data_IF_796030174465
#
_entry.id   IF_796030174465
#
_cell.length_a   1.000
_cell.length_b   1.000
_cell.length_c   1.000
_cell.angle_alpha   90.00
_cell.angle_beta   90.00
_cell.angle_gamma   90.00
#
_symmetry.space_group_name_H-M   'P 1'
#
loop_
_entity.id
_entity.type
_entity.pdbx_description
1 polymer ?
#
# COMPACT_ATOMS: atom_id res chain seq x y z
N UNK A 1 38.53 -41.05 -7.14
CA UNK A 1 38.45 -40.47 -5.71
C UNK A 1 38.01 -38.92 -5.63
N UNK A 2 39.10 -38.54 -5.54
CA UNK A 2 39.07 -36.93 -5.87
C UNK A 2 37.86 -36.34 -6.56
N UNK A 3 36.98 -36.89 -7.41
CA UNK A 3 36.43 -36.12 -8.38
C UNK A 3 34.80 -36.72 -7.92
N UNK A 4 34.34 -37.96 -6.86
CA UNK A 4 33.41 -38.52 -6.17
C UNK A 4 33.42 -37.62 -5.02
N UNK A 5 34.37 -37.36 -4.47
CA UNK A 5 33.93 -36.74 -3.13
C UNK A 5 33.81 -35.24 -3.63
N UNK A 6 34.26 -34.71 -4.25
CA UNK A 6 33.95 -33.64 -4.94
C UNK A 6 32.49 -33.37 -5.67
N UNK A 7 31.85 -34.18 -6.42
CA UNK A 7 30.75 -34.14 -6.89
C UNK A 7 29.71 -34.27 -5.38
N UNK A 8 29.83 -35.15 -4.75
CA UNK A 8 29.17 -35.68 -3.39
C UNK A 8 28.93 -34.10 -2.27
N UNK A 9 30.28 -33.56 -2.49
CA UNK A 9 30.62 -32.36 -1.36
C UNK A 9 29.66 -31.19 -2.23
N UNK A 10 29.84 -30.76 -3.49
CA UNK A 10 28.78 -30.14 -4.28
C UNK A 10 27.58 -30.37 -4.19
N UNK A 11 27.00 -31.36 -4.00
CA UNK A 11 25.55 -32.02 -4.05
C UNK A 11 24.85 -31.69 -2.75
N UNK A 12 25.58 -32.43 -1.73
CA UNK A 12 25.69 -31.81 -0.16
C UNK A 12 24.98 -29.84 0.03
N UNK A 13 26.53 -29.42 -0.37
CA UNK A 13 26.30 -27.80 0.34
C UNK A 13 24.96 -27.04 -0.95
N UNK A 14 25.15 -27.76 -2.32
CA UNK A 14 24.02 -27.50 -2.68
C UNK A 14 22.66 -27.85 -2.02
N UNK A 15 21.85 -28.72 -1.78
CA UNK A 15 20.97 -29.60 -1.30
C UNK A 15 20.77 -28.82 0.30
N UNK A 16 21.79 -28.57 1.00
CA UNK A 16 21.64 -27.65 2.25
C UNK A 16 21.51 -26.45 1.82
N UNK A 17 21.72 -25.79 0.67
CA UNK A 17 21.45 -24.10 0.24
C UNK A 17 20.40 -24.48 0.04
N UNK A 18 19.48 -25.06 -0.63
CA UNK A 18 18.21 -25.49 -1.63
C UNK A 18 17.10 -25.89 -0.32
N UNK A 19 17.90 -26.38 0.71
CA UNK A 19 16.51 -26.94 1.88
C UNK A 19 16.43 -25.13 2.82
N UNK A 20 17.46 -24.12 2.71
CA UNK A 20 16.92 -22.66 3.33
C UNK A 20 15.86 -22.19 2.40
N UNK A 21 14.74 -22.88 3.23
CA UNK A 21 13.31 -21.82 1.93
C UNK A 21 12.21 -20.89 3.29
N UNK A 22 12.70 -19.83 3.00
CA UNK A 22 11.73 -18.87 4.09
C UNK A 22 10.43 -19.05 3.96
N UNK A 23 9.91 -19.46 2.38
CA UNK A 23 8.60 -19.53 1.63
C UNK A 23 7.40 -20.48 3.05
N UNK A 24 7.92 -21.47 3.64
CA UNK A 24 6.95 -22.46 4.34
C UNK A 24 6.56 -21.43 5.42
N UNK A 25 7.70 -21.09 6.09
CA UNK A 25 7.19 -19.97 7.39
C UNK A 25 6.45 -19.09 6.60
N UNK A 26 7.01 -18.19 5.93
CA UNK A 26 6.24 -16.77 5.63
C UNK A 26 4.41 -17.32 5.06
N UNK A 27 4.40 -18.04 4.96
CA UNK A 27 2.84 -18.73 4.16
C UNK A 27 2.31 -19.24 5.27
N UNK A 28 2.46 -19.88 6.45
CA UNK A 28 1.99 -20.40 7.48
C UNK A 28 1.67 -19.14 8.38
N UNK A 29 2.75 -18.11 8.53
CA UNK A 29 2.60 -16.83 9.77
C UNK A 29 1.37 -15.74 8.98
N UNK A 30 1.69 -16.12 7.15
CA UNK A 30 0.79 -15.01 6.78
C UNK A 30 -0.79 -15.18 6.66
N UNK A 31 -1.02 -16.75 6.44
CA UNK A 31 -2.79 -17.53 6.88
C UNK A 31 -3.20 -17.37 7.83
N UNK A 32 -2.30 -17.33 9.08
CA UNK A 32 -2.89 -17.36 10.43
C UNK A 32 -2.86 -15.59 10.95
N UNK A 33 -2.03 -15.15 10.26
CA UNK A 33 -2.02 -13.85 10.29
C UNK A 33 -3.17 -13.09 9.74
N UNK A 34 -3.38 -13.30 8.62
CA UNK A 34 -5.13 -12.98 7.66
C UNK A 34 -6.04 -13.77 8.34
N UNK A 35 -5.93 -14.92 8.80
CA UNK A 35 -7.13 -15.29 9.52
C UNK A 35 -7.81 -14.64 11.00
N UNK A 36 -6.44 -14.35 11.83
CA UNK A 36 -7.01 -13.19 12.61
C UNK A 36 -7.25 -11.98 12.14
N UNK A 37 -6.94 -11.19 11.08
CA UNK A 37 -7.75 -10.12 11.14
C UNK A 37 -9.02 -10.45 10.19
N UNK A 38 -9.70 -11.41 10.01
CA UNK A 38 -10.67 -11.34 8.72
C UNK A 38 -11.59 -10.09 9.10
N UNK A 39 -12.15 -9.96 10.02
CA UNK A 39 -13.01 -8.90 10.64
C UNK A 39 -12.72 -7.34 10.30
N UNK A 40 -11.62 -7.35 10.40
CA UNK A 40 -10.78 -6.02 10.23
C UNK A 40 -10.85 -5.21 9.06
N UNK A 41 -10.44 -3.79 8.92
CA UNK A 41 -10.90 -2.99 8.01
C UNK A 41 -9.78 -4.03 7.11
N UNK A 42 -10.26 -3.33 5.23
CA UNK A 42 -9.03 -3.92 4.50
C UNK A 42 -7.85 -3.83 4.67
N UNK A 43 -6.76 -4.33 3.44
CA UNK A 43 -5.69 -4.82 3.87
C UNK A 43 -5.30 -4.01 2.22
N UNK A 44 -4.35 -3.18 2.17
CA UNK A 44 -3.45 -2.42 1.00
C UNK A 44 -3.39 -3.61 0.41
N UNK A 45 -3.35 -3.30 -0.80
CA UNK A 45 -3.23 -4.78 -1.81
C UNK A 45 -1.50 -4.22 -1.95
N UNK A 46 -0.58 -5.50 -1.23
CA UNK A 46 0.61 -4.99 -0.94
C UNK A 46 1.37 -6.25 -2.06
N UNK A 47 2.70 -5.96 -2.38
CA UNK A 47 3.35 -6.93 -2.95
C UNK A 47 4.19 -7.88 -1.47
N UNK A 48 4.13 -9.25 -1.80
CA UNK A 48 4.75 -10.27 -1.10
C UNK A 48 6.00 -10.15 -0.86
N UNK A 49 6.93 -10.43 0.03
CA UNK A 49 8.21 -10.51 0.70
C UNK A 49 9.31 -10.61 -0.69
N UNK A 50 10.23 -10.28 -1.45
CA UNK A 50 11.05 -10.42 -3.02
C UNK A 50 11.44 -11.91 -2.82
N UNK A 51 11.69 -12.76 -1.38
CA UNK A 51 12.35 -14.12 -1.06
C UNK A 51 11.18 -15.09 -1.56
N UNK A 52 9.94 -14.31 -1.12
CA UNK A 52 8.72 -15.50 -1.70
C UNK A 52 8.18 -15.49 -3.01
N UNK A 53 8.39 -14.36 -3.51
CA UNK A 53 7.99 -13.98 -5.23
C UNK A 53 8.25 -12.47 -5.28
N UNK A 54 9.57 -12.47 -6.29
CA UNK A 54 9.83 -11.50 -7.26
C UNK A 54 8.88 -10.53 -7.86
N UNK A 55 9.29 -9.32 -7.71
CA UNK A 55 7.93 -8.40 -8.85
C UNK A 55 8.23 -9.25 -10.06
N UNK A 56 9.41 -9.48 -10.78
CA UNK A 56 8.98 -9.87 -12.17
C UNK A 56 8.00 -10.78 -12.57
N UNK A 57 7.24 -11.70 -11.23
CA UNK A 57 6.28 -12.31 -11.14
C UNK A 57 4.97 -11.33 -11.10
N UNK A 58 4.86 -10.06 -11.53
CA UNK A 58 3.15 -9.21 -11.29
C UNK A 58 2.60 -9.55 -12.44
N UNK A 59 1.57 -10.23 -11.69
CA UNK A 59 0.84 -9.88 -10.76
C UNK A 59 0.80 -10.92 -9.77
N UNK A 60 1.31 -11.85 -10.02
CA UNK A 60 1.26 -12.79 -8.77
C UNK A 60 1.82 -12.46 -7.57
N UNK A 61 2.94 -11.93 -7.56
CA UNK A 61 3.57 -11.46 -6.22
C UNK A 61 2.57 -10.65 -5.42
N UNK A 62 1.47 -10.17 -5.49
CA UNK A 62 0.43 -8.92 -5.00
C UNK A 62 -0.04 -10.09 -3.58
N UNK A 63 -0.16 -10.06 -2.92
CA UNK A 63 -0.94 -10.18 -1.27
C UNK A 63 -2.30 -10.77 -2.26
N UNK A 64 -3.17 -10.21 -2.52
CA UNK A 64 -4.43 -9.97 -2.93
C UNK A 64 -4.74 -11.91 -4.28
N UNK A 65 -3.17 -11.69 -5.01
CA UNK A 65 -3.36 -12.78 -6.08
C UNK A 65 -2.58 -13.99 -5.05
N UNK A 66 -1.54 -14.22 -4.60
CA UNK A 66 -1.09 -15.16 -3.37
C UNK A 66 -2.38 -15.62 -2.54
N UNK A 67 -3.04 -15.18 -2.19
CA UNK A 67 -3.97 -15.34 -0.90
C UNK A 67 -5.79 -15.56 -1.43
N UNK A 68 -5.48 -15.17 -2.52
CA UNK A 68 -7.08 -15.32 -3.17
C UNK A 68 -7.97 -17.01 -2.54
N UNK A 69 -7.28 -17.81 -2.88
CA UNK A 69 -8.31 -18.84 -2.31
C UNK A 69 -8.62 -19.04 -0.53
N UNK A 70 -8.16 -18.45 -0.01
CA UNK A 70 -7.75 -18.06 1.69
C UNK A 70 -9.53 -17.56 1.89
N UNK A 71 -10.26 -18.39 2.22
CA UNK A 71 -11.65 -17.93 2.97
C UNK A 71 -11.80 -17.26 4.03
N UNK A 72 -11.14 -17.27 4.67
CA UNK A 72 -11.44 -16.47 6.41
C UNK A 72 -9.83 -15.59 6.18
N UNK A 73 -10.05 -14.41 5.46
CA UNK A 73 -9.10 -13.13 5.42
C UNK A 73 -9.71 -12.11 5.34
N UNK A 74 -9.03 -10.82 5.51
CA UNK A 74 -9.69 -9.59 5.58
C UNK A 74 -9.81 -9.14 3.41
N UNK A 75 -10.62 -8.31 3.42
CA UNK A 75 -10.60 -7.78 1.58
C UNK A 75 -9.28 -7.29 1.90
N UNK A 76 -8.63 -7.30 0.29
CA UNK A 76 -7.47 -6.71 -0.57
C UNK A 76 -8.02 -5.58 -1.07
N UNK A 77 -8.29 -4.39 -0.69
CA UNK A 77 -8.58 -3.27 -1.54
C UNK A 77 -6.97 -2.18 -1.39
N UNK A 78 -7.57 -1.17 -2.18
CA UNK A 78 -6.54 -0.16 -2.98
C UNK A 78 -6.89 1.36 -1.72
N UNK A 79 -7.70 0.90 -0.72
CA UNK A 79 -7.47 2.11 0.26
C UNK A 79 -7.91 1.16 1.53
N UNK A 80 -7.36 2.39 2.65
CA UNK A 80 -7.78 1.65 3.82
C UNK A 80 -7.39 2.22 4.98
N UNK A 81 -8.47 2.53 6.17
CA UNK A 81 -8.48 3.55 7.53
C UNK A 81 -7.51 2.86 8.37
N UNK A 82 -6.87 1.60 8.44
CA UNK A 82 -6.09 0.38 9.01
C UNK A 82 -4.85 0.09 8.52
N UNK A 83 -3.79 0.94 8.31
CA UNK A 83 -2.62 0.46 7.84
C UNK A 83 -1.85 -0.45 8.38
N UNK A 84 -1.93 -1.78 7.37
CA UNK A 84 -0.87 -2.67 8.28
C UNK A 84 0.31 -3.41 6.96
N UNK A 85 1.61 -3.86 6.90
CA UNK A 85 2.12 -4.52 6.28
C UNK A 85 2.45 -5.98 6.74
N UNK A 86 2.87 -7.02 5.80
CA UNK A 86 3.83 -8.27 5.91
C UNK A 86 5.10 -7.27 6.20
N UNK A 87 5.81 -8.18 7.32
CA UNK A 87 7.42 -8.90 7.29
C UNK A 87 7.31 -9.59 6.34
N UNK A 88 8.84 -9.95 6.64
CA UNK A 88 9.74 -10.98 6.22
C UNK A 88 9.26 -12.35 6.09
N UNK A 89 9.17 -12.27 7.24
CA UNK A 89 8.41 -13.46 8.04
C UNK A 89 6.97 -13.69 7.92
N UNK A 90 6.15 -13.23 7.10
CA UNK A 90 4.75 -13.39 6.77
C UNK A 90 4.03 -12.70 8.20
N UNK A 91 4.52 -12.37 9.15
CA UNK A 91 3.35 -11.71 9.71
C UNK A 91 3.11 -10.68 9.48
N UNK A 92 1.47 -10.15 9.76
CA UNK A 92 0.96 -8.67 9.79
C UNK A 92 0.91 -7.89 10.95
N UNK A 93 1.45 -7.02 10.66
CA UNK A 93 1.89 -5.72 11.77
C UNK A 93 1.48 -4.37 11.21
N UNK A 94 1.10 -3.43 12.47
CA UNK A 94 0.88 -1.92 12.21
C UNK A 94 1.91 -1.54 11.56
N UNK A 95 1.71 -0.90 10.11
CA UNK A 95 2.37 0.16 9.44
C UNK A 95 2.02 1.73 9.37
N UNK A 96 3.19 2.52 9.13
CA UNK A 96 3.04 4.02 8.69
C UNK A 96 3.73 4.08 7.36
N UNK A 97 3.53 4.88 6.59
CA UNK A 97 4.12 5.55 5.15
C UNK A 97 5.11 6.17 5.63
N UNK A 98 6.00 5.61 4.89
CA UNK A 98 7.71 6.85 4.69
C UNK A 98 7.30 7.72 4.32
N UNK A 99 8.17 8.78 4.63
CA UNK A 99 8.38 9.98 4.45
C UNK A 99 9.32 10.04 2.71
N UNK A 100 8.70 9.78 1.60
CA UNK A 100 10.11 9.70 0.38
C UNK A 100 9.58 11.04 -0.09
N UNK A 101 8.26 11.26 -0.13
CA UNK A 101 7.92 12.81 -0.25
C UNK A 101 6.50 13.18 0.20
N UNK A 102 5.80 14.67 0.45
CA UNK A 102 5.41 14.84 1.12
C UNK A 102 4.23 16.11 0.29
N UNK A 103 3.18 15.62 0.66
CA UNK A 103 1.91 16.81 0.21
C UNK A 103 2.51 18.05 0.96
N UNK A 104 2.87 19.46 -0.02
CA UNK A 104 2.77 20.53 0.63
C UNK A 104 1.55 21.08 1.69
N UNK A 105 1.57 22.05 2.52
CA UNK A 105 0.94 22.73 2.97
C UNK A 105 0.11 23.89 1.82
N UNK A 106 -1.24 23.89 1.54
CA UNK A 106 -2.17 24.39 0.71
C UNK A 106 -2.74 25.58 1.18
N UNK A 107 -2.65 26.35 0.36
CA UNK A 107 -2.98 27.59 0.15
C UNK A 107 -4.01 27.96 1.34
N UNK A 108 -5.14 27.60 1.85
CA UNK A 108 -6.02 27.74 2.23
C UNK A 108 -5.70 27.73 3.67
N UNK A 109 -6.01 28.83 4.43
CA UNK A 109 -5.65 28.92 5.86
C UNK A 109 -6.41 27.88 6.89
N UNK A 110 -6.05 27.00 7.79
CA UNK A 110 -6.87 25.82 8.77
C UNK A 110 -7.30 24.99 7.64
N UNK A 111 -7.68 24.58 6.74
CA UNK A 111 -7.98 23.84 5.42
C UNK A 111 -6.88 22.75 4.78
N UNK A 112 -5.84 23.52 4.55
CA UNK A 112 -5.05 22.96 3.46
C UNK A 112 -5.61 23.56 2.01
N UNK A 113 -5.85 22.17 1.35
CA UNK A 113 -6.43 21.93 -0.32
C UNK A 113 -8.12 22.25 -0.01
N UNK A 114 -8.99 22.83 -0.28
CA UNK A 114 -10.34 22.53 -0.54
C UNK A 114 -10.69 22.12 -1.60
N UNK A 115 -11.58 21.20 -1.35
CA UNK A 115 -11.90 20.31 -2.84
C UNK A 115 -13.46 20.47 -2.72
N UNK A 116 -13.88 20.33 -3.77
CA UNK A 116 -15.26 20.11 -4.33
C UNK A 116 -15.65 19.79 -5.49
N UNK A 117 -16.71 19.37 -6.13
CA UNK A 117 -16.94 18.72 -7.04
C UNK A 117 -16.49 19.42 -8.76
N UNK A 118 -16.60 20.51 -8.19
CA UNK A 118 -16.73 21.87 -9.60
C UNK A 118 -15.45 22.71 -9.31
N UNK A 119 -14.49 22.24 -8.17
CA UNK A 119 -13.39 22.74 -7.74
C UNK A 119 -12.34 21.44 -7.50
N UNK A 120 -11.75 20.54 -8.45
CA UNK A 120 -10.55 19.67 -8.77
C UNK A 120 -9.63 20.22 -7.99
N UNK A 121 -8.62 19.89 -6.97
CA UNK A 121 -7.64 20.65 -6.39
C UNK A 121 -5.60 19.85 -6.70
N UNK A 122 -4.69 20.44 -7.23
CA UNK A 122 -3.67 19.53 -7.43
C UNK A 122 -2.50 19.77 -6.12
N UNK A 123 -2.71 18.77 -5.22
CA UNK A 123 -1.57 18.66 -4.07
C UNK A 123 -0.62 18.15 -4.22
N UNK A 124 0.46 19.54 -4.01
CA UNK A 124 1.32 19.60 -4.93
C UNK A 124 2.54 18.59 -3.74
N UNK A 125 3.28 18.15 -4.26
CA UNK A 125 4.54 17.15 -3.98
C UNK A 125 5.91 18.37 -3.45
N UNK A 126 6.64 18.26 -2.23
CA UNK A 126 8.00 18.76 -2.37
C UNK A 126 9.01 18.03 -2.84
N UNK A 127 8.80 17.04 -4.33
CA UNK A 127 9.56 16.72 -5.26
C UNK A 127 8.53 15.89 -5.90
N UNK A 128 9.38 15.09 -7.56
CA UNK A 128 8.72 14.24 -7.93
C UNK A 128 8.91 13.21 -7.72
N UNK A 129 8.18 12.05 -7.94
CA UNK A 129 7.74 10.52 -7.76
C UNK A 129 8.04 9.79 -9.21
N UNK A 130 9.26 8.89 -8.75
CA UNK A 130 9.73 8.20 -9.43
C UNK A 130 8.21 6.76 -10.25
N UNK A 131 8.35 6.58 -11.27
CA UNK A 131 6.71 5.78 -11.98
C UNK A 131 6.70 4.54 -10.34
N UNK A 132 6.24 4.00 -10.01
CA UNK A 132 5.86 3.30 -9.03
C UNK A 132 4.34 2.94 -8.38
N UNK A 133 4.44 1.96 -7.35
CA UNK A 133 3.03 1.87 -6.33
C UNK A 133 3.51 2.52 -5.40
N UNK A 134 2.65 3.93 -4.92
CA UNK A 134 2.81 4.79 -3.96
C UNK A 134 1.94 4.38 -2.74
N UNK A 135 2.22 4.39 -1.74
CA UNK A 135 1.07 5.11 -0.35
C UNK A 135 1.22 6.47 -0.54
N UNK A 136 0.07 6.99 0.09
CA UNK A 136 -0.30 8.15 0.54
C UNK A 136 -1.22 7.90 1.67
N UNK A 137 -0.72 8.59 3.00
CA UNK A 137 -1.44 9.23 4.09
C UNK A 137 -2.44 10.49 4.08
N UNK A 138 -3.16 9.91 3.75
CA UNK A 138 -4.47 11.39 3.62
C UNK A 138 -5.01 12.13 5.18
N UNK A 139 -5.01 12.66 5.59
CA UNK A 139 -5.59 13.15 6.69
C UNK A 139 -6.63 14.64 5.91
N UNK A 140 -7.98 14.24 6.49
CA UNK A 140 -8.94 15.08 5.46
C UNK A 140 -10.34 15.40 6.52
N UNK A 141 -10.98 16.92 6.41
CA UNK A 141 -11.97 16.93 7.18
C UNK A 141 -13.52 17.02 5.81
N UNK A 142 -14.26 16.10 6.23
CA UNK A 142 -15.58 16.44 5.05
C UNK A 142 -17.02 16.91 5.73
N UNK A 143 -18.00 17.36 4.92
CA UNK A 143 -18.88 17.74 5.47
C UNK A 143 -19.72 16.73 5.47
N UNK A 144 -20.15 15.60 4.40
CA UNK A 144 -20.59 14.56 4.39
C UNK A 144 -20.10 13.14 3.70
N UNK A 145 -21.09 12.08 3.74
CA UNK A 145 -20.38 10.82 2.94
C UNK A 145 -20.49 11.04 1.73
N UNK A 146 -19.34 10.37 1.04
CA UNK A 146 -19.07 10.39 -0.23
C UNK A 146 -18.18 9.30 -1.32
N UNK A 147 -17.86 9.74 -2.03
CA UNK A 147 -15.94 9.85 -2.41
C UNK A 147 -15.61 10.69 -3.31
N UNK A 148 -14.02 10.52 -3.17
CA UNK A 148 -12.96 11.31 -3.59
C UNK A 148 -12.12 10.19 -5.06
N UNK A 149 -11.66 10.80 -6.02
CA UNK A 149 -11.12 10.56 -6.84
C UNK A 149 -9.27 10.83 -6.64
N UNK A 150 -8.54 10.12 -6.34
CA UNK A 150 -7.27 10.73 -6.85
C UNK A 150 -6.26 9.54 -7.49
N UNK A 151 -5.20 10.84 -8.05
CA UNK A 151 -4.46 10.19 -9.05
C UNK A 151 -2.77 11.01 -9.29
N UNK A 152 -2.29 10.17 -9.31
CA UNK A 152 -0.40 10.79 -9.72
C UNK A 152 -1.09 11.67 -10.93
N UNK A 153 0.28 12.60 -11.02
CA UNK A 153 0.13 13.24 -12.29
C UNK A 153 0.25 12.27 -13.68
N UNK A 154 0.94 11.39 -13.29
CA UNK A 154 0.97 10.19 -14.40
C UNK A 154 0.38 8.66 -13.74
N UNK A 155 -0.70 8.69 -13.29
CA UNK A 155 -1.42 7.20 -13.17
C UNK A 155 -2.61 7.13 -13.16
N UNK A 156 -3.31 6.20 -13.17
CA UNK A 156 -4.89 5.97 -13.07
C UNK A 156 -5.33 6.18 -11.92
N UNK A 157 -6.84 6.80 -12.06
CA UNK A 157 -7.43 7.22 -10.84
C UNK A 157 -7.89 6.01 -9.71
N UNK A 158 -7.93 6.70 -8.78
CA UNK A 158 -8.43 5.82 -7.67
C UNK A 158 -9.66 6.34 -6.80
N UNK A 159 -10.39 5.95 -6.81
CA UNK A 159 -11.34 6.11 -6.11
C UNK A 159 -11.08 5.61 -4.76
N UNK A 160 -11.58 7.00 -3.57
CA UNK A 160 -11.27 6.79 -1.99
C UNK A 160 -12.99 7.11 -1.38
N UNK A 161 -13.34 6.39 -0.42
CA UNK A 161 -14.51 6.57 0.24
C UNK A 161 -14.50 7.28 1.50
N UNK A 162 -14.56 8.35 1.07
CA UNK A 162 -14.56 9.16 2.09
C UNK A 162 -16.29 9.79 3.17
N UNK A 163 -15.59 9.79 4.55
CA UNK A 163 -16.84 9.73 5.46
C UNK A 163 -16.78 11.71 6.24
N UNK A 164 -17.73 11.78 6.80
CA UNK A 164 -17.97 13.12 7.29
C UNK A 164 -16.82 13.15 8.64
N UNK A 165 -16.50 14.44 8.89
CA UNK A 165 -15.36 14.87 10.16
C UNK A 165 -14.32 14.41 9.85
N UNK A 166 -13.42 14.95 10.67
CA UNK A 166 -12.26 14.90 10.55
C UNK A 166 -11.36 13.15 10.24
N UNK A 167 -10.93 12.54 9.13
CA UNK A 167 -10.70 10.85 8.73
C UNK A 167 -9.53 11.57 8.49
N UNK A 168 -8.72 9.82 8.49
CA UNK A 168 -7.89 9.42 8.09
C UNK A 168 -7.75 8.46 7.39
N UNK A 169 -7.11 8.19 5.81
CA UNK A 169 -7.79 7.06 4.98
C UNK A 169 -6.08 6.88 4.62
N UNK A 170 -6.03 5.64 4.03
CA UNK A 170 -4.55 5.18 3.41
C UNK A 170 -5.18 4.90 1.58
N UNK A 171 -3.96 5.31 0.99
CA UNK A 171 -4.78 5.15 -0.43
C UNK A 171 -3.23 4.60 -1.37
N UNK A 172 -3.59 3.82 -2.04
CA UNK A 172 -2.38 2.81 -3.42
C UNK A 172 -2.60 3.76 -4.71
N UNK A 173 -1.61 4.67 -4.61
CA UNK A 173 -1.43 5.37 -5.76
C UNK A 173 -0.49 4.63 -6.83
N UNK A 174 -0.62 4.09 -8.39
CA UNK A 174 0.35 3.63 -8.79
C UNK A 174 0.54 4.91 -9.33
N UNK A 175 1.64 5.27 -10.15
CA UNK A 175 1.85 6.18 -10.87
C UNK A 175 3.37 7.07 -10.64
N UNK A 176 3.65 8.51 -11.55
CA UNK A 176 4.65 8.96 -11.21
C UNK A 176 4.00 10.52 -11.36
N UNK A 177 5.22 11.21 -11.03
CA UNK A 177 5.30 12.83 -10.91
C UNK A 177 5.00 13.65 -9.72
N UNK A 178 4.79 14.98 -9.56
CA UNK A 178 5.02 15.79 -8.96
C UNK A 178 3.61 16.40 -8.27
N UNK A 179 2.26 15.84 -8.41
CA UNK A 179 1.49 16.18 -7.75
C UNK A 179 0.50 14.83 -7.59
N UNK A 180 -0.76 14.97 -6.34
CA UNK A 180 -1.61 14.18 -6.53
C UNK A 180 -2.86 15.13 -6.98
N UNK A 181 -3.47 14.98 -7.95
CA UNK A 181 -5.26 15.18 -8.29
C UNK A 181 -6.42 15.11 -7.79
N UNK A 182 -6.90 15.53 -7.09
CA UNK A 182 -7.98 14.94 -6.17
C UNK A 182 -9.29 15.66 -6.80
N UNK A 183 -10.64 15.26 -6.94
CA UNK A 183 -11.60 15.78 -7.41
C UNK A 183 -12.56 14.76 -6.23
N UNK A 184 -13.50 15.37 -5.90
CA UNK A 184 -14.56 14.91 -5.58
C UNK A 184 -15.78 14.65 -6.27
N UNK A 185 -16.85 13.57 -5.99
CA UNK A 185 -17.36 12.41 -6.89
C UNK A 185 -19.10 12.91 -6.33
N UNK A 186 -18.99 13.52 -5.35
CA UNK A 186 -20.27 13.24 -4.33
C UNK A 186 -21.24 14.61 -4.74
N UNK A 187 -22.31 14.89 -5.47
CA UNK A 187 -22.39 15.85 -5.13
C UNK A 187 -22.72 16.74 -3.58
N UNK A 188 -22.20 17.77 -3.86
CA UNK A 188 -21.97 18.95 -2.39
C UNK A 188 -21.12 18.41 -1.14
N UNK A 189 -20.38 17.46 -1.95
CA UNK A 189 -19.46 17.09 -1.00
C UNK A 189 -18.22 18.28 -1.23
N UNK A 190 -17.74 18.56 0.11
CA UNK A 190 -16.27 19.50 0.24
C UNK A 190 -15.41 18.99 1.20
N UNK A 191 -14.49 18.93 0.70
CA UNK A 191 -13.28 18.94 1.43
C UNK A 191 -11.66 19.48 1.62
N UNK A 192 -11.60 19.31 3.20
CA UNK A 192 -10.54 20.27 3.61
C UNK A 192 -9.81 19.05 3.82
N UNK A 193 -8.03 19.16 2.79
CA UNK A 193 -6.92 18.40 2.79
C UNK A 193 -5.74 18.99 3.57
N UNK A 194 -4.98 18.13 4.55
CA UNK A 194 -3.70 18.49 5.12
C UNK A 194 -2.64 18.18 4.39
N UNK A 195 -1.61 18.78 4.63
CA UNK A 195 -0.06 18.02 4.27
C UNK A 195 -0.53 16.74 4.94
N UNK A 196 0.49 15.58 4.05
CA UNK A 196 0.72 14.49 4.23
C UNK A 196 1.81 13.80 3.88
N UNK A 197 2.09 12.32 4.08
CA UNK A 197 3.70 11.64 3.62
C UNK A 197 3.12 10.79 2.47
N UNK A 198 4.02 10.93 1.41
CA UNK A 198 3.95 9.87 0.42
C UNK A 198 5.05 9.14 0.52
N UNK A 199 4.50 7.53 0.22
CA UNK A 199 5.99 6.51 0.46
C UNK A 199 5.67 5.50 0.41
N UNK A 200 6.35 4.55 0.55
CA UNK A 200 6.37 2.65 1.09
C UNK A 200 5.81 2.66 2.60
N UNK A 201 5.64 1.33 2.76
CA UNK A 201 5.30 1.02 3.93
C UNK A 201 6.30 0.36 4.92
N UNK A 202 6.37 1.32 6.36
CA UNK A 202 7.04 0.54 7.40
C UNK A 202 6.50 0.24 8.60
N UNK A 203 7.51 -0.95 9.28
CA UNK A 203 6.75 -0.98 10.75
C UNK A 203 6.63 0.64 11.35
N UNK A 204 5.28 0.53 11.99
CA UNK A 204 4.95 1.66 12.84
C UNK A 204 5.95 1.55 13.81
#
# INVERSE_FOLDING_TARGET
MLFLTSSLYSTATFLASWRDNPTEGYLKNAQASLAAAASGAPLLDQEVDPLVLQRVAWPENLASHMFALLRVRPEFATTTTQLRMFTSTGRLVDAKVTWVRTIIAGPVPQCGYFVQPDRPERLILDGPLLPGDWTVELNYLANSDGSMALALSDGPERKVPVHPGLNRVYARLPGAGDAITVRANTTALSLCIGAAPVGFLAPA
#
